data_IF_861853753899
#
_entry.id   IF_861853753899
#
_cell.length_a   1.000
_cell.length_b   1.000
_cell.length_c   1.000
_cell.angle_alpha   90.00
_cell.angle_beta   90.00
_cell.angle_gamma   90.00
#
_symmetry.space_group_name_H-M   'P 1'
#
loop_
_entity.id
_entity.type
_entity.pdbx_description
1 polymer ?
#
# COMPACT_ATOMS: atom_id res chain seq x y z
N UNK A 1 2.67 12.73 -21.59
CA UNK A 1 4.03 12.15 -20.74
C UNK A 1 3.22 12.77 -18.79
N UNK A 2 2.81 12.51 -18.16
CA UNK A 2 2.73 12.63 -16.87
C UNK A 2 4.20 12.36 -16.19
N UNK A 3 4.70 13.25 -16.48
CA UNK A 3 6.50 12.82 -15.56
C UNK A 3 6.15 13.75 -14.43
N UNK A 4 6.99 13.33 -13.14
CA UNK A 4 7.22 14.14 -12.05
C UNK A 4 8.46 15.20 -12.30
N UNK A 5 8.35 16.28 -11.52
CA UNK A 5 9.84 17.18 -11.95
C UNK A 5 11.13 16.41 -11.50
N UNK A 6 12.03 17.30 -12.31
CA UNK A 6 12.99 16.94 -12.62
C UNK A 6 13.76 16.47 -11.28
N UNK A 7 13.99 17.24 -10.39
CA UNK A 7 14.25 16.75 -9.01
C UNK A 7 13.45 15.62 -7.96
N UNK A 8 13.01 14.82 -8.72
CA UNK A 8 12.04 13.82 -8.24
C UNK A 8 11.88 12.49 -9.22
N UNK A 9 12.37 12.63 -10.18
CA UNK A 9 12.72 11.90 -11.72
C UNK A 9 13.14 10.23 -10.89
N UNK A 10 13.80 10.22 -10.04
CA UNK A 10 14.49 8.45 -9.89
C UNK A 10 13.23 8.09 -8.95
N UNK A 11 12.10 8.59 -8.48
CA UNK A 11 11.16 7.76 -8.04
C UNK A 11 9.91 7.22 -9.17
N UNK A 12 10.67 7.63 -10.61
CA UNK A 12 9.63 7.06 -11.70
C UNK A 12 10.51 5.57 -12.01
N UNK A 13 12.11 6.45 -12.11
CA UNK A 13 12.97 5.57 -12.51
C UNK A 13 13.20 4.35 -11.32
N UNK A 14 12.53 3.79 -9.86
CA UNK A 14 12.22 2.60 -9.01
C UNK A 14 10.99 2.88 -8.69
N UNK A 15 9.94 3.19 -9.29
CA UNK A 15 8.75 3.03 -9.25
C UNK A 15 8.80 1.62 -9.30
N UNK A 16 7.59 0.64 -8.32
CA UNK A 16 7.36 -0.03 -8.17
C UNK A 16 6.43 -0.75 -9.41
N UNK A 17 6.95 -2.08 -10.04
CA UNK A 17 6.01 -2.81 -10.89
C UNK A 17 5.09 -4.05 -10.21
N UNK A 18 3.77 -4.01 -10.01
CA UNK A 18 3.17 -5.05 -9.65
C UNK A 18 2.52 -6.34 -10.29
N UNK A 19 2.68 -7.56 -9.82
CA UNK A 19 1.81 -8.36 -10.78
C UNK A 19 0.55 -8.77 -9.88
N UNK A 20 -0.41 -8.52 -10.31
CA UNK A 20 -1.92 -8.92 -9.97
C UNK A 20 -2.05 -10.58 -10.03
N UNK A 21 -2.48 -10.65 -9.02
CA UNK A 21 -3.25 -12.15 -9.22
C UNK A 21 -3.94 -12.11 -10.10
N UNK A 22 -3.68 -13.59 -11.36
CA UNK A 22 -4.06 -13.76 -12.65
C UNK A 22 -5.71 -14.20 -12.30
N UNK A 23 -5.75 -14.72 -11.43
CA UNK A 23 -7.54 -15.50 -11.24
C UNK A 23 -8.10 -14.08 -10.35
N UNK A 24 -7.86 -12.94 -9.74
CA UNK A 24 -8.51 -12.09 -9.28
C UNK A 24 -9.21 -11.50 -9.91
N UNK A 25 -10.77 -11.29 -9.88
CA UNK A 25 -11.59 -10.63 -10.63
C UNK A 25 -11.72 -8.54 -10.31
N UNK A 26 -11.08 -8.51 -8.61
CA UNK A 26 -11.11 -7.25 -8.66
C UNK A 26 -9.50 -6.16 -9.14
N UNK A 27 -9.64 -5.69 -9.73
CA UNK A 27 -8.69 -4.71 -10.55
C UNK A 27 -8.72 -3.29 -10.03
N UNK A 28 -7.24 -2.64 -10.02
CA UNK A 28 -7.15 -1.11 -9.62
C UNK A 28 -8.64 -0.53 -10.17
N UNK A 29 -9.22 0.39 -9.39
CA UNK A 29 -10.29 0.77 -9.90
C UNK A 29 -10.01 2.49 -9.66
N UNK A 30 -10.84 3.08 -11.17
CA UNK A 30 -10.87 4.42 -11.24
C UNK A 30 -11.45 5.33 -9.52
N UNK A 31 -11.32 5.95 -9.69
CA UNK A 31 -11.74 6.78 -8.36
C UNK A 31 -13.10 7.70 -8.84
N UNK A 32 -12.95 7.98 -10.13
CA UNK A 32 -14.57 8.89 -10.06
C UNK A 32 -15.40 8.20 -10.71
N UNK A 33 -15.25 6.56 -11.38
CA UNK A 33 -16.70 5.35 -11.20
C UNK A 33 -16.98 5.31 -10.21
N UNK A 34 -15.92 5.36 -9.13
CA UNK A 34 -16.37 4.63 -7.65
C UNK A 34 -16.72 5.57 -6.85
N UNK A 35 -17.18 7.10 -6.97
CA UNK A 35 -17.55 8.36 -6.18
C UNK A 35 -19.14 7.90 -7.15
N UNK A 36 -19.34 7.67 -8.12
CA UNK A 36 -20.42 7.59 -9.09
C UNK A 36 -21.90 6.58 -8.88
N UNK A 37 -20.98 5.43 -7.96
CA UNK A 37 -21.75 4.16 -7.17
C UNK A 37 -21.64 3.94 -5.66
N UNK A 38 -21.06 5.54 -5.25
CA UNK A 38 -21.23 5.88 -4.11
C UNK A 38 -22.47 7.12 -3.55
N UNK A 39 -23.07 6.71 -2.32
CA UNK A 39 -23.25 8.06 -1.13
C UNK A 39 -22.25 7.98 0.17
N UNK A 40 -22.03 9.60 0.23
CA UNK A 40 -22.07 9.69 1.31
C UNK A 40 -22.96 9.44 2.61
N UNK A 41 -22.81 8.51 3.94
CA UNK A 41 -24.10 8.23 4.70
C UNK A 41 -23.11 8.81 6.21
N UNK A 42 -23.72 8.96 7.21
CA UNK A 42 -23.32 8.73 8.76
C UNK A 42 -24.29 8.04 9.23
N UNK A 43 -24.32 7.37 9.72
CA UNK A 43 -25.03 6.16 10.68
C UNK A 43 -26.02 5.03 10.44
N UNK A 44 -25.59 4.98 8.23
CA UNK A 44 -26.33 4.19 7.21
C UNK A 44 -27.73 5.44 7.33
N UNK A 45 -27.36 6.61 7.03
CA UNK A 45 -28.20 7.61 6.67
C UNK A 45 -27.80 8.52 5.67
N UNK A 46 -28.33 8.97 4.48
CA UNK A 46 -27.60 9.91 3.89
C UNK A 46 -26.73 11.75 4.30
N UNK A 47 -25.64 11.59 4.14
CA UNK A 47 -25.07 12.76 5.26
C UNK A 47 -25.50 14.34 4.69
N UNK A 48 -26.09 14.08 3.81
CA UNK A 48 -26.94 15.66 3.03
C UNK A 48 -27.66 15.18 2.30
N UNK A 49 -28.67 16.17 2.21
CA UNK A 49 -29.70 16.19 1.21
C UNK A 49 -29.58 16.98 -0.30
N UNK A 50 -28.26 16.48 -0.67
CA UNK A 50 -28.00 17.55 -1.96
C UNK A 50 -27.67 16.12 -2.51
N UNK A 51 -28.36 16.47 -3.78
CA UNK A 51 -28.17 15.65 -5.23
C UNK A 51 -26.95 16.32 -5.59
N UNK A 52 -25.83 16.79 -5.04
CA UNK A 52 -24.32 17.51 -5.37
C UNK A 52 -23.66 16.78 -5.77
N UNK A 53 -23.66 15.72 -6.81
CA UNK A 53 -22.29 14.72 -7.27
C UNK A 53 -20.70 15.15 -6.61
N UNK A 54 -20.80 14.00 -5.61
CA UNK A 54 -19.18 14.03 -4.83
C UNK A 54 -18.33 13.44 -6.36
N UNK A 55 -16.93 14.18 -5.89
CA UNK A 55 -16.27 14.46 -6.67
C UNK A 55 -14.96 14.08 -6.75
N UNK A 56 -13.35 14.48 -7.02
CA UNK A 56 -12.00 14.31 -6.30
C UNK A 56 -11.73 16.05 -5.78
N UNK A 57 -12.71 16.95 -6.26
CA UNK A 57 -12.14 18.30 -5.78
C UNK A 57 -13.12 18.70 -4.63
N UNK A 58 -14.42 18.25 -4.81
CA UNK A 58 -15.57 18.69 -3.09
C UNK A 58 -15.49 17.45 -1.92
N UNK A 59 -14.65 16.21 -2.51
CA UNK A 59 -14.66 15.12 -1.26
C UNK A 59 -14.51 15.96 -0.13
N UNK A 60 -13.46 16.46 0.01
CA UNK A 60 -13.07 17.25 1.16
C UNK A 60 -14.23 17.77 1.98
N UNK A 61 -15.12 18.57 1.79
CA UNK A 61 -16.58 19.49 2.16
C UNK A 61 -16.85 18.02 2.94
N UNK A 62 -17.12 16.93 2.77
CA UNK A 62 -17.74 16.01 3.59
C UNK A 62 -17.47 16.55 5.23
N UNK A 63 -15.65 16.49 5.18
CA UNK A 63 -15.09 16.89 6.58
C UNK A 63 -16.01 17.74 7.62
N UNK A 64 -16.29 18.63 7.17
CA UNK A 64 -17.34 19.56 7.93
C UNK A 64 -18.92 18.95 8.53
N UNK A 65 -19.03 17.64 8.15
CA UNK A 65 -19.93 16.65 8.02
C UNK A 65 -19.85 15.85 9.72
N UNK A 66 -21.15 15.66 10.52
CA UNK A 66 -21.02 15.11 11.82
C UNK A 66 -20.60 15.71 12.95
N UNK A 67 -20.16 14.79 14.00
CA UNK A 67 -19.62 15.60 15.24
C UNK A 67 -18.40 14.81 15.07
N UNK A 68 -17.58 14.52 14.34
CA UNK A 68 -16.31 13.95 14.54
C UNK A 68 -15.58 14.20 12.65
N UNK A 69 -15.66 15.81 12.59
CA UNK A 69 -15.26 16.25 11.69
C UNK A 69 -14.61 15.52 10.14
N UNK A 70 -16.05 14.51 9.96
CA UNK A 70 -16.55 13.81 8.84
C UNK A 70 -15.38 12.40 9.03
N UNK A 71 -14.72 11.95 10.31
CA UNK A 71 -14.68 10.96 10.22
C UNK A 71 -15.36 9.56 10.44
N UNK A 72 -16.50 10.11 10.68
CA UNK A 72 -17.95 8.94 10.45
C UNK A 72 -18.94 8.96 9.33
N UNK A 73 -18.30 9.35 7.93
CA UNK A 73 -18.81 9.60 6.52
C UNK A 73 -18.26 8.56 5.76
N UNK A 74 -19.64 7.66 5.83
CA UNK A 74 -18.93 6.38 4.74
C UNK A 74 -19.34 6.61 3.19
N UNK A 75 -18.40 6.34 2.33
CA UNK A 75 -19.00 6.83 0.83
C UNK A 75 -19.60 4.84 0.29
N UNK A 76 -20.73 5.36 0.89
CA UNK A 76 -21.53 3.83 1.16
C UNK A 76 -22.08 3.46 -0.18
N UNK A 77 -21.99 1.87 -0.99
CA UNK A 77 -22.69 2.05 -2.12
C UNK A 77 -24.01 1.51 -2.30
N UNK A 78 -24.67 2.42 -3.08
CA UNK A 78 -25.73 2.24 -4.14
C UNK A 78 -26.56 1.22 -4.22
N UNK A 79 -25.68 0.34 -4.73
CA UNK A 79 -25.90 -1.21 -5.12
C UNK A 79 -26.36 -2.49 -4.32
N UNK A 80 -26.58 -2.79 -4.06
CA UNK A 80 -26.58 -4.29 -3.28
C UNK A 80 -24.97 -5.19 -3.60
N UNK A 81 -23.72 -5.07 -3.23
CA UNK A 81 -22.83 -5.20 -3.27
C UNK A 81 -22.20 -7.17 -3.44
N UNK A 82 -23.73 -8.11 -3.06
CA UNK A 82 -23.50 -9.15 -3.10
C UNK A 82 -23.94 -9.72 -4.17
N UNK A 83 -24.62 -8.93 -5.17
CA UNK A 83 -24.84 -9.32 -6.84
C UNK A 83 -23.25 -9.01 -7.23
N UNK A 84 -22.45 -8.88 -6.88
CA UNK A 84 -21.40 -8.28 -7.29
C UNK A 84 -21.22 -7.30 -8.41
N UNK A 85 -21.68 -6.60 -8.83
CA UNK A 85 -21.86 -5.33 -10.07
C UNK A 85 -20.92 -5.19 -10.32
N UNK A 86 -20.89 -4.39 -11.69
CA UNK A 86 -19.67 -4.55 -12.59
C UNK A 86 -18.45 -3.42 -12.37
N UNK A 87 -18.99 -2.53 -11.49
CA UNK A 87 -18.20 -1.60 -11.08
C UNK A 87 -17.12 -1.93 -9.82
N UNK A 88 -17.70 -3.17 -9.19
CA UNK A 88 -16.76 -3.57 -8.57
C UNK A 88 -15.08 -4.29 -8.50
N UNK A 89 -15.35 -4.69 -9.92
CA UNK A 89 -14.24 -5.29 -10.63
C UNK A 89 -13.00 -4.89 -10.96
N UNK A 90 -13.30 -3.29 -10.76
CA UNK A 90 -12.33 -2.01 -11.34
C UNK A 90 -12.12 -2.35 -12.85
N UNK A 91 -10.98 -1.56 -12.91
CA UNK A 91 -10.82 -0.78 -14.55
C UNK A 91 -10.43 -1.94 -15.58
N UNK A 92 -10.31 -2.29 -16.36
CA UNK A 92 -9.89 -3.09 -17.38
C UNK A 92 -8.36 -2.38 -17.81
N UNK A 93 -7.40 -2.81 -17.11
CA UNK A 93 -6.06 -1.68 -17.63
C UNK A 93 -5.20 -2.88 -18.04
N UNK A 94 -4.72 -2.06 -19.63
CA UNK A 94 -3.34 -2.83 -20.20
C UNK A 94 -2.11 -2.30 -19.58
N UNK A 95 -1.61 -3.26 -19.00
CA UNK A 95 -0.28 -3.22 -18.61
C UNK A 95 0.65 -2.58 -18.99
N UNK A 96 0.44 -2.48 -20.47
CA UNK A 96 1.55 -1.96 -20.83
C UNK A 96 0.89 -0.66 -21.88
N UNK A 97 -0.24 -0.78 -22.16
CA UNK A 97 -0.67 0.58 -22.77
C UNK A 97 -1.18 1.27 -22.20
N UNK A 98 -1.69 1.15 -20.78
CA UNK A 98 -2.17 2.28 -19.90
C UNK A 98 -4.00 1.96 -20.27
N UNK A 99 -5.06 2.73 -19.93
CA UNK A 99 -6.09 2.57 -20.19
C UNK A 99 -7.03 3.06 -22.01
N UNK A 100 -7.11 2.22 -23.06
CA UNK A 100 -7.68 2.61 -24.05
C UNK A 100 -9.09 3.24 -23.59
N UNK A 101 -9.06 4.66 -23.40
CA UNK A 101 -10.43 5.03 -23.38
C UNK A 101 -10.75 6.53 -22.69
N UNK A 102 -10.12 6.96 -22.04
CA UNK A 102 -10.30 8.49 -21.54
C UNK A 102 -9.17 8.45 -20.59
N UNK A 103 -9.14 9.70 -19.35
CA UNK A 103 -8.36 9.57 -18.22
C UNK A 103 -8.90 8.55 -17.15
N UNK A 104 -8.26 7.51 -16.44
CA UNK A 104 -8.26 6.81 -15.89
C UNK A 104 -7.12 7.22 -14.67
N UNK A 105 -8.22 6.95 -13.50
CA UNK A 105 -7.34 7.53 -11.90
C UNK A 105 -7.32 6.25 -11.10
N UNK A 106 -6.63 5.40 -10.73
CA UNK A 106 -6.36 4.39 -10.00
C UNK A 106 -5.67 4.71 -8.57
N UNK A 107 -5.59 5.70 -8.28
CA UNK A 107 -4.50 6.13 -7.12
C UNK A 107 -3.74 7.46 -7.10
N UNK A 108 -2.77 7.49 -6.33
CA UNK A 108 -1.84 8.53 -6.12
C UNK A 108 -0.16 8.38 -6.05
N UNK A 109 0.61 9.15 -6.64
CA UNK A 109 1.77 8.93 -6.02
C UNK A 109 2.22 10.25 -5.68
N UNK A 110 2.52 10.19 -4.31
CA UNK A 110 3.02 11.42 -3.24
C UNK A 110 4.27 11.16 -3.20
N UNK A 111 4.62 12.62 -3.52
CA UNK A 111 6.33 12.81 -3.06
C UNK A 111 6.31 13.68 -1.35
N UNK A 112 7.38 13.02 -0.55
CA UNK A 112 7.23 13.97 0.81
C UNK A 112 8.35 14.10 0.75
N UNK A 113 9.05 15.10 0.38
CA UNK A 113 10.63 15.94 0.69
C UNK A 113 10.89 16.12 2.35
N UNK A 114 11.42 15.55 3.33
CA UNK A 114 11.66 15.69 4.44
C UNK A 114 12.94 16.52 4.65
N UNK A 115 13.79 17.01 3.74
CA UNK A 115 14.86 17.83 3.76
C UNK A 115 16.37 16.71 3.94
N UNK A 116 17.35 17.64 3.73
CA UNK A 116 18.75 16.79 3.76
C UNK A 116 18.43 15.69 2.92
N UNK A 117 17.94 15.98 1.48
CA UNK A 117 18.03 14.83 1.09
C UNK A 117 17.23 13.58 0.58
N UNK A 118 16.88 13.34 1.80
CA UNK A 118 15.41 12.01 2.35
C UNK A 118 14.11 12.68 1.95
N UNK A 119 13.40 11.55 1.07
CA UNK A 119 12.45 11.68 0.21
C UNK A 119 11.84 10.57 0.34
N UNK A 120 10.41 10.34 0.92
CA UNK A 120 9.37 9.39 0.61
C UNK A 120 8.76 9.50 -0.07
N UNK A 121 8.67 8.46 -0.89
CA UNK A 121 7.34 8.21 -2.13
C UNK A 121 6.68 7.23 -2.12
N UNK A 122 5.34 7.56 -1.80
CA UNK A 122 4.30 6.13 -1.59
C UNK A 122 2.93 6.39 -3.22
N UNK A 123 3.31 5.23 -3.19
CA UNK A 123 2.46 4.59 -4.48
C UNK A 123 1.08 4.08 -4.36
N UNK A 124 0.43 4.51 -4.20
CA UNK A 124 -1.10 4.35 -3.83
C UNK A 124 -1.99 3.83 -4.59
N UNK A 125 -2.77 2.62 -4.62
CA UNK A 125 -3.33 2.02 -5.49
C UNK A 125 -4.59 1.74 -4.88
N UNK A 126 -6.02 2.19 -5.35
CA UNK A 126 -7.19 2.02 -5.21
C UNK A 126 -8.10 0.50 -5.63
N UNK A 127 -8.69 0.10 -5.15
CA UNK A 127 -9.90 -1.09 -5.77
C UNK A 127 -10.97 -0.66 -5.25
N UNK A 128 -11.88 -0.94 -5.69
CA UNK A 128 -13.43 -0.60 -5.10
C UNK A 128 -14.40 -1.68 -4.58
N UNK A 129 -13.37 -2.84 -4.20
CA UNK A 129 -13.45 -4.20 -3.30
C UNK A 129 -12.43 -4.94 -2.94
N UNK A 130 -12.54 -4.77 -1.80
CA UNK A 130 -11.55 -6.34 -1.12
C UNK A 130 -12.26 -7.27 -1.05
N UNK A 131 -11.78 -8.59 -1.25
CA UNK A 131 -12.49 -9.63 -0.77
C UNK A 131 -11.41 -10.48 0.03
N UNK A 132 -12.00 -10.70 1.23
CA UNK A 132 -10.79 -10.32 2.42
C UNK A 132 -10.06 -11.32 2.02
N UNK A 133 -10.58 -12.72 2.38
CA UNK A 133 -9.76 -14.07 2.18
C UNK A 133 -11.21 -15.25 3.11
N UNK A 134 -10.44 -16.53 2.75
CA UNK A 134 -11.30 -17.13 3.48
C UNK A 134 -10.45 -17.54 4.76
N UNK A 135 -11.08 -17.86 5.66
CA UNK A 135 -10.91 -18.49 7.10
C UNK A 135 -11.46 -19.56 7.21
N UNK A 136 -11.27 -20.50 7.41
CA UNK A 136 -11.90 -21.98 7.80
C UNK A 136 -12.35 -22.24 7.22
N UNK A 137 -12.97 -21.88 5.49
CA UNK A 137 -14.10 -22.22 4.69
C UNK A 137 -14.78 -20.96 5.02
N UNK A 138 -14.52 -19.98 5.35
CA UNK A 138 -15.81 -18.73 5.63
C UNK A 138 -15.10 -18.32 4.87
N UNK A 139 -16.01 -17.29 4.19
CA UNK A 139 -15.12 -15.57 3.24
C UNK A 139 -15.62 -14.63 4.11
N UNK A 140 -14.28 -13.94 4.93
CA UNK A 140 -14.79 -12.27 5.60
C UNK A 140 -13.45 -11.59 5.53
N UNK A 141 -13.98 -10.77 6.17
CA UNK A 141 -12.96 -9.35 6.07
C UNK A 141 -13.32 -8.52 4.29
N UNK A 142 -14.85 -8.62 4.11
CA UNK A 142 -15.10 -7.69 2.83
C UNK A 142 -15.39 -6.80 2.94
N UNK A 143 -15.13 -5.66 2.20
CA UNK A 143 -15.10 -3.69 2.58
C UNK A 143 -15.26 -3.80 0.95
N UNK A 144 -15.98 -2.57 1.23
CA UNK A 144 -16.41 -1.53 -0.33
C UNK A 144 -15.26 -1.12 -0.06
N UNK A 145 -14.84 -0.42 -1.09
CA UNK A 145 -13.46 0.43 -1.43
C UNK A 145 -12.39 0.17 -0.65
N UNK A 146 -10.64 -0.04 -0.96
CA UNK A 146 -9.63 -0.54 -0.85
C UNK A 146 -8.48 0.09 -0.53
N UNK A 147 -7.57 0.73 -0.06
CA UNK A 147 -6.33 1.26 -0.86
C UNK A 147 -4.80 0.46 0.02
N UNK A 148 -4.27 0.28 -0.57
CA UNK A 148 -3.18 -0.57 -0.34
C UNK A 148 -1.82 0.50 -0.56
N UNK A 149 -0.95 0.46 -0.57
CA UNK A 149 0.26 1.22 -0.62
C UNK A 149 1.95 0.88 -0.71
N UNK A 150 2.92 1.74 -1.30
CA UNK A 150 4.12 1.10 -0.98
C UNK A 150 4.85 2.43 -0.84
N UNK A 151 5.16 2.74 0.50
CA UNK A 151 6.87 3.69 0.23
C UNK A 151 7.83 2.92 0.31
N UNK A 152 8.52 3.96 -0.56
CA UNK A 152 10.10 4.13 -0.80
C UNK A 152 10.63 5.44 -0.06
N UNK A 153 11.64 4.65 0.42
CA UNK A 153 12.40 6.16 0.87
C UNK A 153 13.76 6.01 0.22
N UNK A 154 14.45 7.09 0.17
CA UNK A 154 15.34 7.84 -0.96
C UNK A 154 15.90 8.87 0.04
N UNK A 155 17.48 7.85 -0.20
CA UNK A 155 18.28 9.24 0.48
C UNK A 155 19.14 9.80 -1.09
N UNK A 156 19.29 11.26 -0.83
CA UNK A 156 20.22 11.82 -2.25
C UNK A 156 19.99 11.03 -3.65
N UNK A 157 18.40 10.65 -3.85
CA UNK A 157 18.04 10.46 -4.91
C UNK A 157 18.11 8.56 -5.17
N UNK A 158 18.99 8.39 -4.11
CA UNK A 158 19.10 6.36 -4.21
C UNK A 158 17.92 5.37 -3.47
N UNK A 159 16.98 4.99 -3.60
CA UNK A 159 16.45 4.19 -3.07
C UNK A 159 16.98 3.20 -1.75
N UNK A 160 16.57 3.31 -0.98
CA UNK A 160 16.94 2.85 0.30
C UNK A 160 16.32 1.83 1.08
N UNK A 161 15.01 2.24 1.58
CA UNK A 161 13.94 0.81 2.12
C UNK A 161 12.85 1.02 1.41
N UNK A 162 11.76 0.32 2.04
CA UNK A 162 10.68 -0.57 1.12
C UNK A 162 9.37 -0.38 1.96
N UNK A 163 8.78 0.08 2.47
CA UNK A 163 7.01 -0.10 3.31
C UNK A 163 6.20 -0.92 1.99
N UNK A 164 5.73 -2.69 2.34
CA UNK A 164 4.65 -3.08 1.30
C UNK A 164 3.47 -2.92 2.47
N UNK A 165 2.47 -2.42 2.12
CA UNK A 165 1.45 -2.53 3.03
C UNK A 165 0.49 -4.12 3.05
N UNK A 166 0.31 -4.42 4.18
CA UNK A 166 -0.61 -5.99 3.98
C UNK A 166 -1.51 -5.39 5.23
N UNK A 167 -2.77 -5.55 4.81
CA UNK A 167 -4.29 -5.16 5.92
C UNK A 167 -3.91 -4.10 6.85
N UNK A 168 -3.68 -4.30 8.15
CA UNK A 168 -3.66 -2.99 8.87
C UNK A 168 -2.05 -2.81 9.01
N UNK A 169 -1.06 -3.15 8.46
CA UNK A 169 -0.05 -3.04 8.86
C UNK A 169 0.66 -3.74 7.65
N UNK A 170 2.35 -4.47 7.47
CA UNK A 170 2.77 -4.50 6.28
C UNK A 170 4.31 -5.01 6.90
N UNK A 171 5.09 -5.05 5.66
CA UNK A 171 6.52 -6.00 5.98
C UNK A 171 7.52 -4.14 5.49
N UNK A 172 8.98 -4.55 6.74
CA UNK A 172 9.48 -3.03 5.51
C UNK A 172 10.79 -3.99 5.30
N UNK A 173 11.60 -3.39 4.22
CA UNK A 173 12.32 -4.56 3.29
C UNK A 173 13.45 -3.00 2.85
N UNK A 174 14.60 -3.58 3.12
CA UNK A 174 15.75 -2.74 2.20
C UNK A 174 15.41 -2.75 0.94
N UNK A 175 15.33 -1.80 -0.40
CA UNK A 175 15.38 -2.09 -1.53
C UNK A 175 16.16 -3.09 -2.18
N UNK A 176 17.07 -3.19 -1.97
CA UNK A 176 18.26 -4.07 -2.37
C UNK A 176 18.05 -5.43 -2.31
N UNK A 177 17.17 -5.80 -1.20
CA UNK A 177 16.58 -7.16 -1.24
C UNK A 177 15.22 -7.61 -1.96
N UNK A 178 14.58 -6.57 -2.11
CA UNK A 178 13.29 -6.38 -3.48
C UNK A 178 13.83 -7.23 -5.07
N UNK A 179 13.58 -7.43 -5.51
CA UNK A 179 14.29 -8.19 -7.28
C UNK A 179 14.01 -6.50 -7.93
N UNK A 180 14.59 -5.72 -8.07
CA UNK A 180 14.20 -4.40 -9.21
C UNK A 180 12.87 -3.98 -9.08
N UNK A 181 12.26 -3.86 -7.54
CA UNK A 181 11.15 -3.23 -7.28
C UNK A 181 10.19 -3.81 -8.16
N UNK A 182 9.98 -5.25 -8.33
CA UNK A 182 9.04 -6.31 -8.42
C UNK A 182 8.65 -6.37 -7.51
N UNK A 183 6.90 -6.12 -7.44
CA UNK A 183 5.98 -6.64 -6.44
C UNK A 183 4.82 -7.61 -6.97
N UNK A 184 4.21 -8.11 -5.81
CA UNK A 184 3.23 -9.32 -5.93
C UNK A 184 1.83 -8.81 -5.46
N UNK A 185 0.42 -8.58 -5.63
CA UNK A 185 -0.21 -8.68 -4.65
C UNK A 185 -1.64 -9.86 -4.84
N UNK A 186 -1.98 -9.50 -3.26
CA UNK A 186 -2.55 -11.15 -3.17
C UNK A 186 -4.17 -10.72 -3.84
N UNK A 187 -4.56 -12.32 -3.90
CA UNK A 187 -5.64 -12.28 -4.17
C UNK A 187 -6.76 -11.72 -3.60
N UNK A 188 -7.81 -11.00 -3.92
CA UNK A 188 -8.88 -10.49 -2.99
C UNK A 188 -8.66 -9.61 -1.98
N UNK A 189 -7.77 -9.58 -1.16
CA UNK A 189 -6.95 -8.56 0.16
C UNK A 189 -6.67 -7.76 -0.35
N UNK A 190 -5.91 -8.25 -1.57
CA UNK A 190 -4.53 -6.73 -2.06
C UNK A 190 -3.62 -6.53 -1.45
N UNK A 191 -3.10 -7.23 -0.32
CA UNK A 191 -2.04 -6.82 0.62
C UNK A 191 -0.80 -7.32 -0.24
N UNK A 192 0.00 -6.26 0.02
CA UNK A 192 1.50 -6.33 -0.93
C UNK A 192 2.70 -7.26 -0.54
N UNK A 193 3.52 -8.20 -1.57
CA UNK A 193 4.20 -8.90 -1.21
C UNK A 193 5.46 -8.58 -1.75
N UNK A 194 6.98 -8.88 -1.35
CA UNK A 194 7.66 -9.21 -2.05
C UNK A 194 8.32 -10.27 -3.06
N UNK A 195 7.39 -11.55 -2.85
CA UNK A 195 7.72 -12.41 -3.13
C UNK A 195 5.76 -12.93 -3.70
N UNK A 196 6.02 -14.32 -4.57
CA UNK A 196 4.62 -15.12 -4.96
C UNK A 196 4.42 -16.51 -3.83
N UNK A 197 3.75 -17.37 -3.71
CA UNK A 197 3.30 -17.98 -2.96
C UNK A 197 1.95 -17.90 -1.88
N UNK A 198 1.23 -18.81 -0.91
CA UNK A 198 0.39 -18.50 -0.04
C UNK A 198 1.54 -18.37 1.10
N UNK A 199 0.94 -16.98 1.43
CA UNK A 199 1.73 -15.80 2.93
C UNK A 199 1.16 -16.19 3.49
N UNK A 200 0.96 -16.94 4.99
CA UNK A 200 0.18 -16.89 6.08
C UNK A 200 0.83 -15.77 6.66
N UNK A 201 -0.19 -14.78 7.56
CA UNK A 201 -0.33 -14.01 8.15
C UNK A 201 -0.82 -13.40 9.54
N UNK A 202 -0.91 -14.74 10.03
CA UNK A 202 -2.02 -15.12 11.21
C UNK A 202 -1.05 -14.40 12.22
N UNK A 203 0.24 -14.29 12.56
CA UNK A 203 0.48 -13.76 13.45
C UNK A 203 1.31 -12.31 12.90
N UNK A 204 0.84 -11.24 13.43
CA UNK A 204 1.33 -10.22 13.31
C UNK A 204 2.59 -9.32 13.05
N UNK A 205 3.49 -9.15 11.93
CA UNK A 205 4.72 -9.05 11.22
C UNK A 205 5.80 -10.26 11.10
N UNK A 206 4.61 -11.49 11.22
CA UNK A 206 5.46 -12.98 10.45
C UNK A 206 4.88 -13.74 9.81
N UNK A 207 5.43 -13.23 8.60
CA UNK A 207 4.29 -13.80 7.57
C UNK A 207 5.40 -15.46 7.34
N UNK A 208 4.73 -16.68 7.07
CA UNK A 208 5.50 -17.81 6.73
C UNK A 208 4.69 -18.53 5.96
N UNK A 209 5.68 -19.23 4.99
CA UNK A 209 5.09 -20.34 3.93
C UNK A 209 4.61 -21.04 4.52
N UNK A 210 4.43 -21.58 5.62
CA UNK A 210 3.32 -22.73 6.24
C UNK A 210 1.79 -22.09 6.51
N UNK A 211 1.17 -22.70 5.74
CA UNK A 211 -0.84 -22.02 5.54
C UNK A 211 -0.62 -22.38 7.17
N UNK A 212 -1.80 -21.72 7.91
CA UNK A 212 -2.58 -21.89 9.31
C UNK A 212 -4.05 -20.70 9.04
N UNK A 213 -3.86 -20.24 9.09
CA UNK A 213 -5.65 -19.19 9.55
C UNK A 213 -5.87 -18.34 8.45
N UNK A 214 -5.14 -17.22 8.61
CA UNK A 214 -5.01 -16.28 7.05
C UNK A 214 -3.58 -16.17 6.36
N UNK A 215 -4.49 -16.44 5.33
CA UNK A 215 -3.27 -17.08 4.42
C UNK A 215 -3.36 -16.28 3.10
N UNK A 216 -2.93 -15.36 2.40
CA UNK A 216 -2.92 -14.73 1.56
C UNK A 216 -2.40 -15.46 0.02
N UNK A 217 -2.87 -15.48 -1.16
CA UNK A 217 -2.31 -15.81 -2.24
C UNK A 217 -1.70 -15.00 -3.52
N UNK A 218 -0.22 -14.85 -3.74
CA UNK A 218 0.32 -14.01 -4.44
C UNK A 218 0.64 -14.93 -5.72
N UNK A 219 0.55 -14.54 -6.87
CA UNK A 219 1.23 -14.63 -7.79
C UNK A 219 1.11 -14.22 -9.46
N UNK A 220 2.47 -14.09 -9.77
CA UNK A 220 2.67 -13.45 -11.15
C UNK A 220 1.23 -13.41 -12.31
N UNK A 221 0.70 -12.72 -12.77
CA UNK A 221 -0.19 -12.58 -13.77
C UNK A 221 0.28 -10.81 -14.33
N UNK A 222 -0.69 -10.44 -14.50
CA UNK A 222 -0.81 -9.07 -15.41
C UNK A 222 -0.04 -8.24 -14.73
N UNK A 223 0.98 -7.75 -15.26
CA UNK A 223 1.88 -6.20 -14.78
C UNK A 223 0.83 -5.03 -14.42
N UNK A 224 1.43 -4.59 -13.77
CA UNK A 224 0.90 -2.95 -13.50
C UNK A 224 1.69 -1.89 -12.98
N UNK A 225 2.10 -1.39 -13.99
CA UNK A 225 2.65 0.18 -13.57
C UNK A 225 1.86 1.23 -12.99
N UNK A 226 1.94 1.99 -11.81
CA UNK A 226 1.02 2.91 -10.99
C UNK A 226 1.19 3.67 -11.32
N UNK A 227 2.40 4.18 -12.61
CA UNK A 227 2.38 5.32 -13.31
C UNK A 227 2.15 5.85 -14.53
N UNK A 228 1.67 4.81 -14.32
CA UNK A 228 0.23 4.62 -16.04
C UNK A 228 -1.14 5.67 -15.92
N UNK A 229 -1.68 5.30 -14.49
CA UNK A 229 -2.77 5.84 -14.18
C UNK A 229 -2.82 6.56 -12.89
N UNK A 230 -1.97 7.11 -12.30
CA UNK A 230 -1.77 7.43 -10.75
C UNK A 230 -1.66 9.10 -11.44
N UNK A 231 -2.82 10.00 -10.29
CA UNK A 231 -2.03 11.44 -10.26
C UNK A 231 -0.93 11.94 -9.40
N UNK A 232 -0.33 12.70 -9.50
CA UNK A 232 1.30 12.91 -8.89
C UNK A 232 1.22 14.34 -8.01
N UNK A 233 1.42 14.05 -6.82
CA UNK A 233 1.19 15.26 -5.79
C UNK A 233 2.73 15.19 -4.64
N UNK A 234 2.99 16.39 -4.60
CA UNK A 234 3.98 16.50 -3.26
C UNK A 234 2.95 16.84 -1.98
N UNK A 235 3.59 16.29 -0.82
CA UNK A 235 3.19 16.69 0.39
C UNK A 235 3.43 17.83 1.44
N UNK A 236 3.15 18.87 1.64
CA UNK A 236 3.67 19.59 2.66
C UNK A 236 2.80 19.24 3.96
N UNK A 237 4.81 18.49 4.59
CA UNK A 237 4.71 18.06 5.52
C UNK A 237 4.03 19.61 6.91
N UNK A 238 4.58 20.28 6.94
CA UNK A 238 4.50 21.79 8.01
C UNK A 238 2.66 21.68 7.39
N UNK A 239 2.49 22.12 6.39
CA UNK A 239 1.09 22.65 6.69
C UNK A 239 -0.01 21.56 6.04
N UNK A 240 0.09 20.34 6.25
CA UNK A 240 -0.36 19.28 5.77
C UNK A 240 -1.31 19.36 4.43
N UNK A 241 -0.88 19.91 3.66
CA UNK A 241 -1.39 20.20 1.98
C UNK A 241 -0.93 19.28 1.19
N UNK A 242 -1.67 18.91 0.29
CA UNK A 242 -1.42 18.38 -1.23
C UNK A 242 -1.19 19.13 -2.21
N UNK A 243 -0.37 19.49 -2.95
CA UNK A 243 0.11 19.93 -3.96
C UNK A 243 0.16 18.97 -5.22
N UNK A 244 -0.55 19.56 -6.45
CA UNK A 244 -0.45 18.69 -7.98
C UNK A 244 0.92 18.87 -9.02
N UNK A 245 1.73 18.02 -9.35
CA UNK A 245 3.10 17.93 -9.43
C UNK A 245 3.15 18.44 -11.35
N UNK A 246 2.30 17.62 -11.49
CA UNK A 246 2.29 17.97 -13.19
C UNK A 246 1.45 18.15 -13.65
N UNK A 247 0.28 19.13 -13.06
CA UNK A 247 -0.72 19.70 -13.93
C UNK A 247 -1.33 20.70 -12.13
N UNK A 248 -1.40 21.88 -12.28
CA UNK A 248 -1.82 23.22 -11.47
C UNK A 248 -3.00 22.61 -10.92
N UNK A 249 -3.79 22.30 -11.69
CA UNK A 249 -5.43 21.97 -11.10
C UNK A 249 -5.61 20.97 -10.64
N UNK A 250 -4.96 19.87 -10.60
CA UNK A 250 -5.34 18.66 -9.89
C UNK A 250 -6.23 18.62 -8.84
N UNK A 251 -7.48 17.67 -8.06
CA UNK A 251 -8.24 18.06 -7.63
C UNK A 251 -7.58 17.30 -6.10
N UNK A 252 -7.43 17.75 -5.06
CA UNK A 252 -6.56 17.92 -3.77
C UNK A 252 -7.93 17.18 -2.77
N UNK A 253 -9.15 17.67 -2.70
CA UNK A 253 -9.97 17.06 -1.98
C UNK A 253 -10.50 16.13 -1.42
N UNK A 254 -9.85 14.96 -2.48
CA UNK A 254 -10.69 13.32 -2.25
C UNK A 254 -9.43 13.23 -1.67
N UNK A 255 -7.79 13.44 -1.24
CA UNK A 255 -6.45 13.03 -0.76
C UNK A 255 -6.75 13.38 0.75
N UNK A 256 -7.59 14.65 1.03
CA UNK A 256 -7.92 15.15 2.53
C UNK A 256 -9.18 15.08 2.63
N UNK A 257 -10.25 14.02 2.36
CA UNK A 257 -11.30 13.23 2.79
C UNK A 257 -11.14 12.51 4.41
N UNK A 258 -11.33 12.65 5.35
CA UNK A 258 -11.08 12.34 6.68
C UNK A 258 -11.99 11.00 6.86
N UNK A 259 -13.16 10.69 5.92
CA UNK A 259 -13.82 9.83 6.55
C UNK A 259 -13.77 7.79 5.48
N UNK A 260 -14.13 7.37 5.56
CA UNK A 260 -14.14 6.11 4.72
C UNK A 260 -14.67 6.05 3.71
N UNK A 261 -13.70 5.49 2.72
CA UNK A 261 -13.59 4.99 1.21
C UNK A 261 -14.39 3.50 1.03
N UNK A 262 -15.99 3.56 1.22
CA UNK A 262 -16.53 2.57 1.51
C UNK A 262 -17.64 2.60 2.26
N UNK A 263 -18.43 1.27 2.54
CA UNK A 263 -19.73 1.20 3.25
C UNK A 263 -19.30 1.21 5.03
N UNK A 264 -19.93 1.69 5.88
CA UNK A 264 -19.83 0.76 6.85
C UNK A 264 -20.22 -0.44 7.22
N UNK A 265 -19.26 -0.93 8.46
CA UNK A 265 -19.77 -2.59 8.79
C UNK A 265 -21.24 -2.31 8.94
N UNK A 266 -21.76 -3.51 8.17
CA UNK A 266 -23.14 -4.18 8.57
C UNK A 266 -23.52 -4.69 9.65
N UNK A 267 -24.67 -4.08 10.07
CA UNK A 267 -25.22 -4.59 11.45
C UNK A 267 -25.20 -6.11 11.66
N UNK A 268 -25.07 -6.85 12.64
CA UNK A 268 -24.95 -7.82 13.24
C UNK A 268 -26.45 -8.54 13.12
N UNK A 269 -27.43 -7.95 12.44
CA UNK A 269 -29.08 -8.21 12.21
C UNK A 269 -28.97 -8.09 10.57
N UNK A 270 -27.89 -7.81 9.82
CA UNK A 270 -28.09 -7.75 8.50
C UNK A 270 -28.01 -9.14 7.94
N UNK A 271 -28.41 -9.70 6.75
CA UNK A 271 -28.59 -11.14 6.49
C UNK A 271 -27.32 -11.74 5.36
N UNK A 272 -27.01 -10.22 5.21
CA UNK A 272 -25.35 -10.84 4.55
C UNK A 272 -24.64 -10.00 5.83
N UNK A 273 -24.27 -9.54 6.40
CA UNK A 273 -23.36 -9.75 7.63
C UNK A 273 -23.26 -10.89 8.35
N UNK A 274 -21.94 -12.08 9.00
CA UNK A 274 -22.10 -13.51 9.26
C UNK A 274 -20.66 -12.77 10.07
N UNK A 275 -20.23 -13.22 10.78
CA UNK A 275 -19.47 -13.56 12.32
C UNK A 275 -18.57 -14.76 12.15
N UNK A 276 -17.39 -14.79 12.17
CA UNK A 276 -16.89 -16.19 12.39
C UNK A 276 -15.15 -16.06 13.71
N UNK A 277 -15.70 -16.74 14.33
CA UNK A 277 -14.26 -16.47 15.42
C UNK A 277 -13.91 -14.95 15.47
N UNK A 278 -14.56 -14.28 15.74
CA UNK A 278 -14.27 -12.47 16.06
C UNK A 278 -13.97 -11.66 14.70
N UNK A 279 -14.26 -12.59 13.43
CA UNK A 279 -14.03 -11.61 12.37
C UNK A 279 -15.41 -11.53 11.88
N UNK A 280 -15.35 -10.56 11.20
CA UNK A 280 -16.65 -10.24 10.30
C UNK A 280 -17.02 -10.65 8.82
N UNK A 281 -17.76 -10.76 8.33
CA UNK A 281 -18.31 -10.60 6.67
C UNK A 281 -17.58 -9.68 6.06
N UNK A 282 -18.35 -8.80 6.03
CA UNK A 282 -18.15 -7.15 5.63
C UNK A 282 -17.58 -6.08 6.49
N UNK A 283 -16.78 -5.66 6.81
CA UNK A 283 -16.20 -4.88 7.64
C UNK A 283 -16.20 -2.95 7.46
N UNK A 284 -15.64 -2.28 7.57
CA UNK A 284 -15.83 -0.72 7.17
C UNK A 284 -15.06 -1.06 6.03
N UNK A 285 -14.86 0.39 5.36
CA UNK A 285 -14.20 0.92 3.88
C UNK A 285 -13.28 1.36 4.73
N UNK A 286 -11.84 1.32 4.35
CA UNK A 286 -10.94 1.76 4.55
C UNK A 286 -10.50 3.55 4.66
N UNK A 287 -9.99 4.41 5.33
CA UNK A 287 -9.55 5.65 5.59
C UNK A 287 -8.78 5.83 4.21
N UNK A 288 -8.33 7.01 4.08
CA UNK A 288 -7.76 7.55 2.65
C UNK A 288 -6.18 8.07 3.03
N UNK A 289 -5.29 8.28 1.32
CA UNK A 289 -4.12 8.35 2.02
C UNK A 289 -3.17 9.13 2.86
N UNK A 290 -4.12 10.38 3.43
CA UNK A 290 -3.71 11.42 4.35
C UNK A 290 -3.41 10.33 5.40
N UNK A 291 -4.37 9.93 5.86
CA UNK A 291 -4.01 8.86 7.25
C UNK A 291 -3.25 7.88 7.01
N UNK A 292 -2.36 7.52 6.07
CA UNK A 292 -1.61 6.66 6.52
C UNK A 292 0.06 7.01 6.63
N UNK A 293 -0.23 8.26 7.64
CA UNK A 293 0.96 9.28 8.23
C UNK A 293 2.16 9.32 7.71
N UNK A 294 2.40 10.00 6.62
CA UNK A 294 2.53 10.67 5.77
C UNK A 294 4.61 10.98 6.33
N UNK A 295 4.55 11.86 7.12
CA UNK A 295 5.27 11.96 7.88
C UNK A 295 6.01 11.42 8.79
N UNK A 296 6.07 10.14 8.47
CA UNK A 296 6.23 8.82 9.91
C UNK A 296 7.86 9.06 9.54
N UNK A 297 8.18 9.17 10.53
CA UNK A 297 10.00 8.93 10.96
C UNK A 297 10.30 7.71 10.36
N UNK A 298 9.69 6.50 10.98
CA UNK A 298 10.07 5.20 10.54
C UNK A 298 9.80 4.92 9.00
N UNK A 299 10.40 3.48 8.31
CA UNK A 299 9.51 3.31 7.23
C UNK A 299 8.27 3.00 7.39
N UNK A 300 8.05 2.50 8.57
CA UNK A 300 6.24 1.70 8.63
C UNK A 300 5.65 2.98 10.02
N UNK A 301 4.24 2.69 9.94
CA UNK A 301 3.70 3.78 10.63
C UNK A 301 3.70 3.20 11.55
N UNK A 302 3.43 4.07 12.82
CA UNK A 302 2.85 3.93 14.19
C UNK A 302 2.01 3.14 14.28
N UNK A 303 1.62 2.09 14.72
CA UNK A 303 0.57 1.26 14.82
C UNK A 303 0.25 0.27 16.57
N UNK A 304 -0.76 -0.17 16.91
CA UNK A 304 -0.33 -1.54 17.95
C UNK A 304 0.47 -2.21 17.32
N UNK A 305 0.58 -2.61 15.86
CA UNK A 305 1.38 -3.44 15.33
C UNK A 305 2.92 -3.09 14.91
N UNK A 306 3.21 -1.99 15.43
CA UNK A 306 4.41 -1.61 15.20
C UNK A 306 5.76 -2.14 15.85
N UNK A 307 5.03 -2.92 16.68
CA UNK A 307 6.64 -3.46 17.58
C UNK A 307 6.86 -4.49 17.53
N UNK A 308 8.61 -4.67 17.62
CA UNK A 308 9.01 -5.82 16.54
C UNK A 308 9.38 -5.50 15.22
N UNK A 309 8.41 -4.34 14.55
CA UNK A 309 8.74 -4.56 13.40
C UNK A 309 10.41 -3.79 12.85
N UNK A 310 10.96 -4.54 11.70
CA UNK A 310 12.47 -4.83 11.47
C UNK A 310 12.68 -4.34 10.09
N UNK A 311 13.44 -4.09 9.41
CA UNK A 311 13.96 -3.77 7.97
C UNK A 311 14.87 -4.96 7.66
N UNK A 312 13.81 -5.30 6.74
CA UNK A 312 14.53 -7.11 6.49
C UNK A 312 15.53 -6.93 5.42
N UNK A 313 16.87 -7.28 5.25
CA UNK A 313 17.75 -7.30 4.12
C UNK A 313 17.44 -8.18 2.93
N UNK A 314 16.98 -9.38 3.26
CA UNK A 314 16.37 -10.75 2.22
C UNK A 314 15.09 -11.31 2.23
N UNK A 315 14.64 -12.28 0.96
CA UNK A 315 13.52 -12.41 1.25
C UNK A 315 13.68 -14.10 1.69
N UNK A 316 14.89 -14.71 2.47
CA UNK A 316 14.45 -15.68 2.59
C UNK A 316 14.23 -15.82 4.25
N UNK A 317 13.39 -17.09 4.56
CA UNK A 317 12.76 -16.86 5.91
C UNK A 317 13.38 -17.98 6.45
N UNK A 318 14.91 -18.17 5.83
CA UNK A 318 15.91 -19.11 7.05
C UNK A 318 16.44 -18.10 7.72
N UNK A 319 17.37 -16.92 7.09
CA UNK A 319 17.74 -15.85 7.95
C UNK A 319 16.89 -15.25 9.30
N UNK A 320 15.37 -15.38 8.10
CA UNK A 320 14.38 -15.01 9.46
C UNK A 320 14.64 -15.51 10.47
N UNK A 321 14.18 -16.57 11.19
CA UNK A 321 14.53 -18.11 12.06
C UNK A 321 15.97 -17.77 12.96
N UNK A 322 16.45 -17.64 12.25
CA UNK A 322 17.92 -17.70 12.79
C UNK A 322 18.01 -16.41 13.29
N UNK A 323 17.97 -15.05 12.62
CA UNK A 323 18.11 -13.77 12.89
C UNK A 323 17.26 -13.67 14.48
N UNK A 324 16.09 -13.65 14.38
CA UNK A 324 15.45 -14.13 15.27
C UNK A 324 15.20 -14.40 16.68
N UNK A 325 16.32 -16.01 16.19
CA UNK A 325 16.44 -16.49 17.14
C UNK A 325 17.78 -16.55 18.05
N UNK A 326 18.71 -16.05 16.98
CA UNK A 326 20.23 -14.72 17.58
C UNK A 326 19.78 -13.82 18.46
N UNK A 327 19.08 -12.67 18.25
CA UNK A 327 18.45 -11.52 18.74
C UNK A 327 17.54 -11.95 19.84
N UNK A 328 17.14 -12.77 20.19
CA UNK A 328 16.39 -13.49 21.15
C UNK A 328 17.35 -14.04 21.97
N UNK A 329 18.29 -14.74 21.59
CA UNK A 329 19.32 -15.57 22.29
C UNK A 329 20.18 -14.05 22.99
N UNK A 330 20.32 -13.21 22.40
CA UNK A 330 21.49 -12.43 22.72
C UNK A 330 20.59 -10.96 24.11
N UNK A 331 19.39 -10.94 24.09
CA UNK A 331 18.26 -10.38 24.64
C UNK A 331 18.15 -11.03 26.08
N UNK A 332 18.05 -12.62 25.62
CA UNK A 332 17.89 -13.57 27.23
C UNK A 332 19.14 -13.45 28.27
N UNK A 333 20.42 -13.40 27.12
CA UNK A 333 21.73 -14.63 27.57
C UNK A 333 22.69 -13.52 27.78
N UNK A 334 22.41 -12.26 27.08
CA UNK A 334 23.40 -11.10 26.91
C UNK A 334 24.35 -11.48 25.46
N UNK A 335 24.97 -10.20 25.44
CA UNK A 335 25.91 -10.58 23.98
C UNK A 335 27.36 -10.73 24.33
N UNK A 336 27.92 -12.28 24.28
CA UNK A 336 29.21 -12.72 24.85
C UNK A 336 30.24 -12.04 23.63
N UNK A 337 30.76 -11.31 24.06
CA UNK A 337 31.77 -10.78 23.16
C UNK A 337 33.10 -11.51 22.87
N UNK A 338 32.40 -12.13 21.82
CA UNK A 338 34.17 -13.07 21.07
C UNK A 338 34.84 -11.58 20.43
N UNK A 339 35.95 -11.61 20.95
CA UNK A 339 36.88 -10.81 20.78
C UNK A 339 37.56 -10.78 19.26
N UNK A 340 36.94 -9.49 18.74
CA UNK A 340 37.87 -9.27 17.25
C UNK A 340 39.40 -9.83 17.28
N UNK A 341 39.84 -10.50 16.48
CA UNK A 341 41.19 -11.57 16.78
C UNK A 341 41.58 -10.18 15.69
N UNK A 342 42.17 -8.99 15.72
CA UNK A 342 43.20 -8.75 15.30
C UNK A 342 44.33 -9.57 14.44
N UNK A 343 44.43 -10.50 13.37
CA UNK A 343 45.41 -10.59 12.51
C UNK A 343 45.42 -9.85 11.41
N UNK A 344 46.41 -8.99 10.66
CA UNK A 344 48.27 -8.73 11.04
C UNK A 344 48.04 -9.19 9.62
N UNK A 345 48.48 -7.64 9.34
CA UNK A 345 49.60 -7.46 7.90
C UNK A 345 50.59 -8.18 8.15
N UNK A 346 51.12 -9.02 6.60
CA UNK A 346 52.35 -7.87 6.42
C UNK A 346 52.29 -7.67 4.93
N UNK A 347 53.11 -6.77 4.69
CA UNK A 347 54.00 -6.50 3.34
C UNK A 347 53.41 -6.43 2.19
N UNK A 348 53.43 -5.11 1.40
CA UNK A 348 54.42 -3.64 0.31
C UNK A 348 54.72 -5.44 -1.13
N UNK A 349 54.26 -5.40 -1.98
CA UNK A 349 55.15 -4.92 -3.17
C UNK A 349 54.25 -4.99 -4.56
N UNK A 350 54.01 -3.51 -5.44
CA UNK A 350 54.14 -3.57 -6.27
C UNK A 350 53.46 -4.23 -7.45
N UNK A 351 52.20 -3.44 -7.84
CA UNK A 351 52.39 -3.26 -9.80
C UNK A 351 51.46 -4.11 -10.58
N UNK A 352 51.21 -3.66 -11.49
CA UNK A 352 50.83 -2.83 -12.57
C UNK A 352 49.28 -3.13 -13.42
N UNK A 353 48.65 -2.29 -14.11
CA UNK A 353 47.91 -2.97 -15.74
C UNK A 353 46.60 -2.66 -15.56
N UNK A 354 46.08 -1.52 -15.66
CA UNK A 354 44.86 -1.31 -16.82
C UNK A 354 44.03 -2.32 -17.18
N UNK A 355 42.47 -2.34 -16.78
CA UNK A 355 41.52 -2.58 -17.86
C UNK A 355 40.19 -2.08 -17.84
N UNK A 356 39.75 -1.56 -18.64
CA UNK A 356 38.99 -0.85 -18.41
C UNK A 356 37.16 -1.81 -18.80
N UNK A 357 36.03 -0.85 -18.20
CA UNK A 357 34.78 -1.80 -18.28
C UNK A 357 33.91 -1.79 -19.40
N UNK A 358 33.28 -3.06 -19.43
CA UNK A 358 32.64 -3.02 -20.35
C UNK A 358 31.02 -2.29 -20.45
N UNK A 359 31.03 -1.05 -21.54
CA UNK A 359 29.64 -0.66 -21.82
C UNK A 359 28.52 -1.89 -22.86
N UNK A 360 27.34 -2.20 -22.12
CA UNK A 360 26.12 -2.34 -23.09
C UNK A 360 25.09 -1.81 -23.44
N UNK A 361 24.99 -1.91 -24.87
CA UNK A 361 24.19 -1.28 -25.71
C UNK A 361 22.84 -1.70 -25.63
#
# INVERSE_FOLDING_TARGET
MKALPDKYRFAEDHAPIFHLHPEDQYRPSDLTEFLRHTTPMIDRVPASNNDDAMDLDNLSRLNTLGNSQGRNVYLTSRDDVTSNPQWLKGADIDAREGFKGGELCTGAIVVVDKGEGVVDVFYFIFWAYNYGGIVLSQNLGNHVGDWEHVMIRFKGGKPKQVWLSQHSNGEAYTFDALEKGILYVAKGSHAIYAREGDIDHTIPNFNTDLPFLLVDQCKAGPEFDPLLTSYLYSYDRTNRQFTGLNRSSLATGWLLFNGHWGDQEYPADDKRQQSFVGFLKYGDGPTGPADKQLDRKRVWPDNSHAWGQLVRTSLDGRTRLRDQLKEWWWRAFGRKEKAMKIKGEPSRAYADGTRAPLKRT
#
